data_IF_055885226136
#
_entry.id   IF_055885226136
#
_cell.length_a   1.000
_cell.length_b   1.000
_cell.length_c   1.000
_cell.angle_alpha   90.00
_cell.angle_beta   90.00
_cell.angle_gamma   90.00
#
_symmetry.space_group_name_H-M   'P 1'
#
loop_
_entity.id
_entity.type
_entity.pdbx_description
1 polymer ?
#
# COMPACT_ATOMS: atom_id res chain seq x y z
N UNK A 1 63.30 38.13 -9.67
CA UNK A 1 63.59 36.77 -9.57
C UNK A 1 62.87 36.80 -8.47
N UNK A 2 61.88 35.81 -8.60
CA UNK A 2 61.10 34.95 -7.64
C UNK A 2 60.59 35.51 -6.16
N UNK A 3 59.27 35.38 -6.02
CA UNK A 3 58.76 34.66 -5.66
C UNK A 3 57.39 34.65 -5.56
N UNK A 4 56.65 33.72 -5.97
CA UNK A 4 54.94 33.65 -6.13
C UNK A 4 54.66 33.88 -4.77
N UNK A 5 53.25 34.02 -4.34
CA UNK A 5 52.54 34.13 -3.75
C UNK A 5 51.33 32.98 -3.52
N UNK A 6 51.90 32.28 -2.76
CA UNK A 6 50.89 30.89 -2.60
C UNK A 6 49.35 31.75 -2.23
N UNK A 7 48.35 31.16 -3.20
CA UNK A 7 47.33 31.50 -3.15
C UNK A 7 46.27 30.04 -3.06
N UNK A 8 46.46 29.69 -1.96
CA UNK A 8 45.52 28.35 -1.33
C UNK A 8 44.13 28.27 -2.21
N UNK A 9 43.32 28.20 -3.15
CA UNK A 9 42.31 27.83 -3.00
C UNK A 9 41.47 26.38 -2.90
N UNK A 10 41.64 26.71 -1.31
CA UNK A 10 40.68 25.66 -0.96
C UNK A 10 39.22 26.05 -1.13
N UNK A 11 38.31 24.59 -1.70
CA UNK A 11 36.88 25.03 -1.75
C UNK A 11 36.04 25.16 -3.02
N UNK A 12 36.44 23.50 -3.78
CA UNK A 12 35.18 23.72 -4.37
C UNK A 12 35.23 21.97 -4.13
N UNK A 13 34.99 22.02 -2.61
CA UNK A 13 34.10 20.15 -2.32
C UNK A 13 32.47 20.93 -2.94
N UNK A 14 32.21 20.26 -3.93
CA UNK A 14 31.03 20.43 -4.47
C UNK A 14 29.91 19.07 -3.08
N UNK A 15 29.87 19.60 -2.12
CA UNK A 15 28.60 19.26 -1.70
C UNK A 15 27.14 19.00 -2.61
N UNK A 16 27.52 17.86 -3.45
CA UNK A 16 26.32 17.26 -3.59
C UNK A 16 25.86 17.08 -2.27
N UNK A 17 24.95 18.02 -1.66
CA UNK A 17 23.72 17.71 -0.47
C UNK A 17 22.97 17.36 -1.65
N UNK A 18 22.94 15.57 -1.56
CA UNK A 18 21.62 15.04 -2.18
C UNK A 18 21.02 15.00 -0.81
N UNK A 19 19.85 16.24 -1.14
CA UNK A 19 18.69 17.00 -0.27
C UNK A 19 18.32 15.83 -0.06
N UNK A 20 18.36 14.69 0.97
CA UNK A 20 17.56 14.38 2.15
C UNK A 20 16.04 14.79 1.94
N UNK A 21 15.41 14.40 0.83
CA UNK A 21 13.97 15.01 0.75
C UNK A 21 13.15 15.30 1.77
N UNK A 22 13.00 16.69 2.40
CA UNK A 22 12.73 16.78 3.48
C UNK A 22 11.20 16.50 3.44
N UNK A 23 10.86 16.53 2.08
CA UNK A 23 8.98 15.99 2.44
C UNK A 23 8.82 14.44 2.23
N UNK A 24 9.80 13.46 2.76
CA UNK A 24 9.81 11.65 2.96
C UNK A 24 8.62 12.00 4.23
N UNK A 25 8.49 12.88 5.45
CA UNK A 25 7.26 13.07 6.42
C UNK A 25 6.06 13.38 5.99
N UNK A 26 5.77 13.42 4.85
CA UNK A 26 4.37 13.68 3.77
C UNK A 26 4.33 12.39 3.18
N UNK A 27 4.72 10.83 3.33
CA UNK A 27 4.28 9.90 2.42
C UNK A 27 3.40 9.40 3.69
N UNK A 28 2.27 8.89 2.93
CA UNK A 28 1.38 8.26 3.40
C UNK A 28 1.77 6.78 3.06
N UNK A 29 1.49 5.92 4.20
CA UNK A 29 0.37 4.63 3.16
C UNK A 29 -0.44 4.90 2.02
N UNK A 30 -0.50 4.23 1.30
CA UNK A 30 -1.90 3.92 0.22
C UNK A 30 -2.42 2.98 -0.05
N UNK A 31 -3.52 2.94 -1.22
CA UNK A 31 -4.30 1.78 -0.69
C UNK A 31 -5.19 1.50 0.17
N UNK A 32 -6.36 0.72 0.27
CA UNK A 32 -7.02 -0.26 1.20
C UNK A 32 -6.69 -1.55 1.14
N UNK A 33 -7.03 -2.13 2.37
CA UNK A 33 -7.00 -3.61 2.36
C UNK A 33 -8.48 -4.10 1.92
N UNK A 34 -9.57 -3.45 2.11
CA UNK A 34 -11.14 -3.00 1.78
C UNK A 34 -11.62 -4.19 2.49
N UNK A 35 -10.95 -4.41 3.74
CA UNK A 35 -11.73 -5.69 4.99
C UNK A 35 -13.31 -5.61 5.04
N UNK A 36 -13.49 -4.48 4.87
CA UNK A 36 -14.78 -4.11 5.24
C UNK A 36 -16.01 -4.55 4.24
N UNK A 37 -15.05 -4.06 2.72
CA UNK A 37 -16.19 -5.54 1.96
C UNK A 37 -16.59 -6.55 1.96
N UNK A 38 -15.10 -7.24 2.53
CA UNK A 38 -15.37 -8.88 2.62
C UNK A 38 -15.33 -9.39 3.92
N UNK A 39 -15.01 -8.62 4.85
CA UNK A 39 -15.04 -9.56 6.67
C UNK A 39 -15.43 -8.52 7.54
N UNK A 40 -16.00 -7.40 7.04
CA UNK A 40 -17.08 -6.94 8.24
C UNK A 40 -17.53 -7.56 8.77
N UNK A 41 -17.94 -7.31 10.35
CA UNK A 41 -18.81 -8.09 11.34
C UNK A 41 -18.53 -9.44 11.15
N UNK A 42 -17.87 -9.90 10.47
CA UNK A 42 -17.45 -11.64 10.71
C UNK A 42 -16.84 -12.08 11.41
N UNK A 43 -17.21 -13.41 12.17
CA UNK A 43 -16.31 -14.14 13.18
C UNK A 43 -14.93 -13.96 12.65
N UNK A 44 -13.85 -13.18 13.45
CA UNK A 44 -12.28 -13.90 12.67
C UNK A 44 -11.34 -13.80 13.70
N UNK A 45 -10.40 -14.85 13.58
CA UNK A 45 -8.95 -15.21 14.06
C UNK A 45 -8.50 -14.70 13.18
N UNK A 46 -7.52 -13.23 13.56
CA UNK A 46 -6.26 -12.86 13.17
C UNK A 46 -4.86 -13.77 13.43
N UNK A 47 -4.23 -14.44 12.29
CA UNK A 47 -2.91 -14.65 12.45
C UNK A 47 -1.72 -13.80 11.86
N UNK A 48 -0.99 -13.51 12.97
CA UNK A 48 0.54 -12.57 12.44
C UNK A 48 1.65 -13.85 11.49
N UNK A 49 2.01 -13.79 9.86
CA UNK A 49 2.94 -14.23 9.72
C UNK A 49 4.06 -13.87 10.67
N UNK A 50 5.08 -14.69 10.33
CA UNK A 50 6.71 -14.11 11.11
C UNK A 50 7.71 -14.88 10.08
N UNK A 51 8.31 -13.86 9.15
CA UNK A 51 9.67 -14.15 8.58
C UNK A 51 10.93 -14.62 9.12
N UNK A 52 10.94 -13.43 10.72
CA UNK A 52 12.09 -13.09 10.72
C UNK A 52 12.63 -14.55 12.14
N UNK A 53 11.53 -15.11 12.76
CA UNK A 53 12.22 -16.37 13.46
C UNK A 53 11.85 -17.62 12.90
N UNK A 54 10.96 -17.72 12.32
CA UNK A 54 10.52 -19.11 12.25
C UNK A 54 9.36 -19.82 10.73
N UNK A 55 9.37 -18.84 10.07
CA UNK A 55 8.15 -18.60 8.79
C UNK A 55 6.67 -19.25 9.70
N UNK A 56 6.77 -19.15 10.58
CA UNK A 56 5.31 -19.21 11.44
C UNK A 56 4.24 -18.37 11.32
N UNK A 57 3.11 -19.11 11.48
CA UNK A 57 1.94 -17.92 11.96
C UNK A 57 1.92 -18.03 13.63
N UNK A 58 1.50 -16.56 14.00
CA UNK A 58 1.43 -16.56 15.87
C UNK A 58 -0.43 -15.53 15.46
N UNK A 59 -1.42 -16.29 16.44
CA UNK A 59 -3.01 -15.86 16.30
C UNK A 59 -2.37 -14.34 17.87
N UNK A 60 -3.04 -13.63 16.89
CA UNK A 60 -3.34 -11.64 17.48
C UNK A 60 -2.88 -11.81 18.62
N UNK A 61 -2.42 -11.32 19.77
CA UNK A 61 -2.66 -11.07 21.10
C UNK A 61 -2.46 -12.11 21.81
N UNK A 62 -2.28 -13.35 21.41
CA UNK A 62 -1.86 -14.23 22.31
C UNK A 62 0.02 -15.11 22.00
N UNK A 63 -0.09 -15.21 23.36
CA UNK A 63 1.45 -15.84 23.90
C UNK A 63 1.43 -17.21 23.25
N UNK A 64 1.89 -17.94 21.87
CA UNK A 64 1.88 -18.98 21.78
C UNK A 64 1.78 -19.32 20.15
N UNK A 65 2.04 -20.59 19.53
CA UNK A 65 1.60 -20.86 18.59
C UNK A 65 0.87 -21.71 18.23
N UNK A 66 -0.15 -21.58 17.94
CA UNK A 66 -1.36 -22.92 16.82
C UNK A 66 -1.37 -23.77 16.23
N UNK A 67 -0.53 -24.59 16.72
CA UNK A 67 0.73 -25.54 15.74
C UNK A 67 -0.70 -26.46 15.06
N UNK A 68 -1.84 -26.29 15.26
CA UNK A 68 -2.50 -27.36 14.45
C UNK A 68 -3.55 -25.99 13.18
N UNK A 69 -3.65 -25.24 13.27
CA UNK A 69 -4.20 -24.19 12.15
C UNK A 69 -2.97 -24.02 10.94
N UNK A 70 -1.67 -23.62 12.20
CA UNK A 70 -0.24 -23.32 11.15
C UNK A 70 -0.29 -24.30 9.98
N UNK A 71 -0.26 -25.36 9.60
CA UNK A 71 -0.30 -26.54 8.29
C UNK A 71 -1.52 -26.24 7.50
N UNK A 72 -2.25 -25.52 7.71
CA UNK A 72 -3.59 -25.50 7.06
C UNK A 72 -2.94 -23.77 6.19
N UNK A 73 -2.83 -22.91 7.43
CA UNK A 73 -2.23 -21.75 6.62
C UNK A 73 -1.25 -21.06 5.72
N UNK A 74 -0.38 -22.54 6.46
CA UNK A 74 0.65 -22.64 5.21
C UNK A 74 0.30 -23.55 3.91
N UNK A 75 -0.68 -24.34 3.52
CA UNK A 75 -0.99 -24.82 2.56
C UNK A 75 -1.56 -23.25 1.55
N UNK A 76 -2.77 -23.13 2.19
CA UNK A 76 -3.60 -21.70 1.58
C UNK A 76 -2.62 -20.41 1.28
N UNK A 77 -2.01 -20.06 2.18
CA UNK A 77 -0.78 -19.34 1.63
C UNK A 77 0.29 -19.89 0.38
N UNK A 78 0.59 -21.03 0.15
CA UNK A 78 1.10 -21.39 -0.75
C UNK A 78 0.08 -21.06 -2.17
N UNK A 79 -0.84 -21.48 -2.18
CA UNK A 79 -1.31 -21.77 -3.26
C UNK A 79 -2.22 -20.45 -3.78
N UNK A 80 -2.31 -19.48 -2.91
CA UNK A 80 -2.45 -18.03 -3.60
C UNK A 80 -1.04 -17.46 -3.74
N UNK A 81 0.10 -17.44 -3.39
CA UNK A 81 1.08 -16.81 -3.93
C UNK A 81 1.42 -17.87 -5.14
N UNK A 82 0.78 -18.98 -5.11
CA UNK A 82 1.26 -19.68 -6.72
C UNK A 82 0.43 -18.58 -7.86
N UNK A 83 -0.53 -18.69 -7.34
CA UNK A 83 -2.06 -18.01 -8.44
C UNK A 83 -1.58 -16.17 -8.33
N UNK A 84 -0.77 -15.96 -7.78
CA UNK A 84 -0.35 -13.92 -7.39
C UNK A 84 1.12 -14.28 -8.69
N UNK A 85 2.01 -15.29 -8.29
CA UNK A 85 2.98 -14.85 -8.93
C UNK A 85 2.73 -15.45 -10.79
N UNK A 86 2.16 -16.47 -10.93
CA UNK A 86 1.19 -17.19 -12.01
C UNK A 86 0.84 -15.22 -12.47
N UNK A 87 -0.24 -14.60 -11.86
CA UNK A 87 -0.55 -13.39 -12.42
C UNK A 87 0.24 -12.24 -12.70
N UNK A 88 0.90 -12.19 -11.45
CA UNK A 88 2.00 -10.96 -11.43
C UNK A 88 3.23 -10.85 -12.00
N UNK A 89 3.79 -11.77 -12.43
CA UNK A 89 5.14 -11.98 -12.57
C UNK A 89 6.05 -12.24 -11.87
N UNK A 90 7.54 -12.18 -12.26
CA UNK A 90 8.23 -12.25 -10.68
C UNK A 90 8.89 -10.68 -10.14
N UNK A 91 9.15 -9.97 -11.15
CA UNK A 91 9.72 -8.67 -10.17
C UNK A 91 7.63 -7.77 -9.53
N UNK A 92 6.59 -7.79 -9.82
CA UNK A 92 5.93 -7.64 -8.94
C UNK A 92 5.68 -8.16 -7.78
N UNK A 93 5.36 -9.57 -8.27
CA UNK A 93 5.33 -10.28 -6.90
C UNK A 93 6.52 -10.43 -5.92
N UNK A 94 7.56 -10.34 -6.38
CA UNK A 94 8.59 -10.06 -4.97
C UNK A 94 8.86 -8.77 -4.13
N UNK A 95 7.88 -7.59 -4.79
CA UNK A 95 7.51 -6.69 -3.81
C UNK A 95 6.66 -7.23 -3.13
N UNK A 96 5.44 -7.84 -2.59
CA UNK A 96 4.60 -8.06 -1.87
C UNK A 96 4.98 -8.98 -0.54
N UNK A 97 4.39 -8.27 0.73
CA UNK A 97 5.16 -8.84 1.78
C UNK A 97 3.80 -9.47 2.32
N UNK A 98 4.10 -10.26 2.69
CA UNK A 98 2.66 -10.74 4.17
C UNK A 98 2.60 -10.43 5.05
N UNK A 99 1.44 -9.71 5.76
CA UNK A 99 1.71 -9.47 7.30
C UNK A 99 0.89 -10.09 8.22
N UNK A 100 -0.62 -10.51 7.53
CA UNK A 100 -1.30 -11.27 8.66
C UNK A 100 -2.23 -11.82 7.69
N UNK A 101 -2.82 -13.04 8.26
CA UNK A 101 -4.81 -13.77 7.79
C UNK A 101 -5.84 -13.31 8.87
N UNK A 102 -6.91 -13.02 8.39
CA UNK A 102 -7.99 -13.24 9.38
C UNK A 102 -8.44 -14.42 8.69
N UNK A 103 -9.02 -15.49 9.36
CA UNK A 103 -9.97 -16.46 9.39
C UNK A 103 -10.81 -16.47 9.72
N UNK A 104 -12.12 -16.65 9.33
CA UNK A 104 -13.19 -17.09 9.28
C UNK A 104 -14.00 -17.79 9.95
N UNK A 105 -14.59 -17.92 11.36
CA UNK A 105 -14.54 -18.82 12.03
C UNK A 105 -15.96 -19.06 12.13
N UNK A 106 -17.31 -19.65 11.08
CA UNK A 106 -18.53 -19.79 11.08
C UNK A 106 -19.22 -20.92 12.03
N UNK A 107 -18.75 -21.74 12.96
CA UNK A 107 -18.94 -22.90 14.15
C UNK A 107 -18.93 -21.45 15.24
N UNK A 108 -18.43 -20.73 15.86
CA UNK A 108 -17.77 -19.95 16.58
C UNK A 108 -19.37 -18.90 17.02
N UNK A 109 -20.12 -18.86 16.20
CA UNK A 109 -21.52 -18.44 15.97
C UNK A 109 -22.26 -17.92 17.33
N UNK A 110 -22.37 -19.09 18.03
CA UNK A 110 -23.14 -19.49 19.21
C UNK A 110 -22.42 -18.75 20.34
N UNK A 111 -21.21 -18.53 20.35
CA UNK A 111 -20.17 -17.58 21.16
C UNK A 111 -20.31 -16.16 20.91
N UNK A 112 -20.80 -15.75 19.84
CA UNK A 112 -20.70 -14.18 19.32
C UNK A 112 -21.55 -13.62 19.01
N UNK A 113 -23.13 -14.49 19.03
CA UNK A 113 -24.63 -13.43 18.48
C UNK A 113 -24.68 -12.86 19.66
N UNK A 114 -24.10 -12.44 20.46
CA UNK A 114 -24.15 -11.64 22.11
C UNK A 114 -23.92 -10.20 21.85
N UNK A 115 -22.72 -10.47 21.11
CA UNK A 115 -21.50 -9.62 21.01
C UNK A 115 -22.11 -8.39 19.84
N UNK A 116 -22.19 -6.71 19.94
CA UNK A 116 -22.15 -5.84 19.49
C UNK A 116 -20.74 -5.28 18.40
N UNK A 117 -20.96 -5.33 17.14
CA UNK A 117 -21.89 -5.47 16.32
C UNK A 117 -22.88 -7.05 15.85
N UNK A 118 -24.11 -7.26 15.59
CA UNK A 118 -24.53 -8.23 15.20
C UNK A 118 -23.74 -9.14 13.78
N UNK A 119 -23.38 -10.01 13.94
CA UNK A 119 -22.85 -10.75 13.03
C UNK A 119 -23.84 -11.34 12.02
N UNK A 120 -23.62 -11.30 10.90
CA UNK A 120 -24.47 -11.17 9.72
C UNK A 120 -23.33 -12.36 8.63
N UNK A 121 -23.66 -13.86 8.68
CA UNK A 121 -22.97 -14.50 7.93
C UNK A 121 -23.22 -14.23 6.90
N UNK A 122 -24.80 -13.93 6.57
CA UNK A 122 -24.85 -14.14 4.65
C UNK A 122 -24.00 -13.00 3.90
N UNK A 123 -23.49 -12.58 4.82
CA UNK A 123 -22.58 -11.24 4.12
C UNK A 123 -20.69 -11.97 4.17
N UNK A 124 -20.54 -12.67 4.98
CA UNK A 124 -19.43 -13.57 5.21
C UNK A 124 -18.83 -14.67 4.26
N UNK A 125 -18.90 -14.08 2.82
CA UNK A 125 -18.45 -15.11 2.06
C UNK A 125 -16.95 -15.33 2.12
N UNK A 126 -16.27 -14.92 2.53
CA UNK A 126 -14.88 -15.26 2.90
C UNK A 126 -14.37 -15.93 3.68
N UNK A 127 -13.49 -16.69 3.93
CA UNK A 127 -13.13 -17.75 4.56
C UNK A 127 -11.79 -17.07 5.20
N UNK A 128 -10.68 -17.25 4.35
CA UNK A 128 -10.09 -16.24 4.39
C UNK A 128 -9.42 -14.80 4.02
N UNK A 129 -8.94 -13.84 4.75
CA UNK A 129 -8.90 -12.74 4.11
C UNK A 129 -7.27 -12.45 4.42
N UNK A 130 -6.36 -12.20 3.44
CA UNK A 130 -5.05 -12.10 3.37
C UNK A 130 -4.62 -10.69 3.65
N UNK A 131 -3.67 -10.19 4.59
CA UNK A 131 -3.34 -8.64 4.50
C UNK A 131 -2.01 -9.07 3.80
N UNK A 132 -1.73 -7.77 2.44
CA UNK A 132 -0.55 -7.70 1.76
C UNK A 132 -0.26 -6.84 1.71
N UNK A 133 1.11 -5.99 1.76
CA UNK A 133 1.63 -4.88 1.59
C UNK A 133 2.69 -5.15 0.04
N UNK A 134 2.03 -4.05 -0.51
CA UNK A 134 2.99 -3.93 -1.84
C UNK A 134 4.03 -3.04 -1.83
N UNK A 135 5.73 -3.30 -1.94
CA UNK A 135 6.32 -2.16 -1.66
C UNK A 135 6.96 -1.90 -2.82
N UNK A 136 6.59 -1.03 -3.73
CA UNK A 136 6.99 -0.22 -4.61
C UNK A 136 8.23 0.23 -5.20
N UNK A 137 8.75 1.07 -4.18
CA UNK A 137 10.18 1.62 -3.79
C UNK A 137 10.45 1.70 -1.90
N UNK A 138 11.37 1.97 -1.80
CA UNK A 138 12.10 1.46 -0.38
C UNK A 138 11.28 3.05 0.53
N UNK A 139 10.43 2.13 1.91
CA UNK A 139 9.84 3.10 2.61
C UNK A 139 8.32 3.32 2.10
N UNK A 140 8.04 3.03 0.81
CA UNK A 140 6.36 2.92 0.57
C UNK A 140 5.87 2.21 0.45
N UNK A 141 4.46 2.12 1.08
CA UNK A 141 3.88 0.79 1.54
C UNK A 141 2.28 1.15 1.11
N UNK A 142 1.86 0.14 -0.03
CA UNK A 142 0.36 0.33 -0.74
C UNK A 142 -0.29 -0.96 0.18
N UNK A 143 -1.31 -0.80 0.53
CA UNK A 143 -2.39 -2.00 1.18
C UNK A 143 -3.20 -2.94 -0.07
N UNK A 144 -3.02 -3.91 0.02
CA UNK A 144 -3.54 -4.99 -0.55
C UNK A 144 -4.35 -5.89 -0.03
N UNK A 145 -5.62 -6.15 0.41
CA UNK A 145 -6.43 -7.29 0.86
C UNK A 145 -6.31 -7.87 -0.33
N UNK A 146 -6.56 -9.68 0.21
CA UNK A 146 -6.99 -10.57 -0.51
C UNK A 146 -8.15 -11.41 -0.18
N UNK A 147 -9.45 -11.32 -0.41
CA UNK A 147 -10.33 -12.39 0.03
C UNK A 147 -10.20 -13.34 -0.47
N UNK A 148 -10.37 -14.70 -0.13
CA UNK A 148 -10.66 -16.14 -0.55
C UNK A 148 -11.91 -16.88 0.43
N UNK A 149 -12.84 -18.02 -0.62
CA UNK A 149 -13.78 -18.65 -0.10
C UNK A 149 -13.31 -19.72 0.37
N UNK A 150 -14.19 -20.53 0.74
CA UNK A 150 -13.80 -21.24 1.25
C UNK A 150 -13.35 -22.69 0.24
N UNK A 151 -13.45 -22.62 -1.05
CA UNK A 151 -12.36 -23.02 -2.03
C UNK A 151 -11.03 -22.83 -2.36
N UNK A 152 -10.56 -21.69 -1.89
CA UNK A 152 -9.49 -21.02 -2.04
C UNK A 152 -9.51 -20.31 -3.40
N UNK A 153 -10.40 -20.02 -3.91
CA UNK A 153 -10.89 -19.10 -5.32
C UNK A 153 -11.37 -17.42 -4.71
N UNK A 154 -10.30 -16.44 -5.35
CA UNK A 154 -9.95 -15.30 -5.16
C UNK A 154 -11.51 -14.88 -5.33
N UNK A 155 -11.55 -13.66 -4.06
CA UNK A 155 -13.34 -13.22 -4.71
C UNK A 155 -13.27 -11.64 -4.40
N UNK A 156 -11.81 -11.61 -3.95
CA UNK A 156 -11.61 -9.64 -3.81
C UNK A 156 -11.44 -9.01 -5.26
N UNK A 157 -12.07 -8.26 -5.97
CA UNK A 157 -11.08 -7.22 -6.78
C UNK A 157 -9.66 -7.44 -6.76
N UNK A 158 -8.79 -7.25 -7.01
CA UNK A 158 -7.11 -7.26 -7.16
C UNK A 158 -6.83 -5.58 -7.45
N UNK A 159 -5.88 -5.03 -6.84
CA UNK A 159 -5.27 -4.17 -7.64
C UNK A 159 -3.93 -4.64 -7.71
N UNK A 160 -3.93 -5.30 -8.95
CA UNK A 160 -2.75 -5.39 -9.93
C UNK A 160 -3.59 -5.02 -11.63
N UNK A 161 -2.59 -5.09 -12.52
CA UNK A 161 -2.15 -5.01 -13.61
C UNK A 161 -2.58 -6.03 -14.37
N UNK A 162 -3.55 -5.95 -15.12
CA UNK A 162 -3.84 -7.09 -16.23
C UNK A 162 -2.12 -7.90 -16.48
N UNK A 163 -2.33 -9.51 -16.78
CA UNK A 163 -1.12 -10.28 -17.02
C UNK A 163 -1.00 -9.40 -18.14
N UNK A 164 -1.59 -9.45 -19.34
CA UNK A 164 -1.70 -8.93 -20.92
C UNK A 164 -0.64 -8.11 -21.05
N UNK A 165 -0.74 -6.48 -19.86
CA UNK A 165 -0.36 -5.55 -19.76
C UNK A 165 0.52 -5.24 -18.80
N UNK A 166 2.07 -6.50 -18.29
CA UNK A 166 2.77 -6.51 -17.42
C UNK A 166 3.09 -5.10 -17.43
N UNK A 167 2.93 -4.55 -15.79
CA UNK A 167 3.48 -3.25 -15.53
C UNK A 167 4.97 -3.32 -14.87
N UNK A 168 5.80 -2.72 -15.28
CA UNK A 168 7.46 -2.65 -14.87
C UNK A 168 7.39 -1.40 -13.63
N UNK A 169 6.96 -0.82 -12.91
CA UNK A 169 7.16 -0.08 -12.05
C UNK A 169 8.72 0.89 -12.21
N UNK A 170 8.48 1.95 -11.98
CA UNK A 170 10.14 2.99 -12.26
C UNK A 170 10.41 3.10 -10.73
N UNK A 171 11.70 2.20 -10.66
CA UNK A 171 12.12 1.74 -9.40
C UNK A 171 12.98 3.50 -8.92
N UNK A 172 12.86 4.32 -10.04
CA UNK A 172 13.64 5.35 -9.94
C UNK A 172 12.65 6.90 -9.55
N UNK A 173 11.23 6.51 -9.38
CA UNK A 173 10.14 6.71 -9.45
C UNK A 173 10.13 7.11 -7.56
N UNK A 174 10.54 8.33 -6.71
CA UNK A 174 10.52 7.55 -5.63
C UNK A 174 9.51 9.12 -4.90
N UNK A 175 8.99 9.59 -3.64
CA UNK A 175 8.22 10.40 -3.15
C UNK A 175 8.86 12.04 -3.53
N UNK A 176 9.87 12.10 -4.09
CA UNK A 176 10.43 13.32 -3.99
C UNK A 176 10.38 13.73 -5.49
N UNK A 177 10.96 12.86 -6.38
CA UNK A 177 10.70 12.93 -7.91
C UNK A 177 9.08 13.16 -8.22
N UNK A 178 7.94 12.53 -7.76
CA UNK A 178 6.64 12.54 -7.50
C UNK A 178 6.34 13.78 -7.43
N UNK A 179 7.08 14.92 -6.19
CA UNK A 179 6.52 15.92 -5.45
C UNK A 179 7.18 16.72 -6.92
N UNK A 180 8.19 16.50 -7.11
CA UNK A 180 9.07 17.37 -7.82
C UNK A 180 8.36 17.29 -9.78
N UNK A 181 7.80 16.63 -9.91
CA UNK A 181 6.34 16.17 -10.91
C UNK A 181 5.34 17.11 -10.85
N UNK A 182 5.11 17.09 -9.70
CA UNK A 182 3.71 17.56 -9.29
C UNK A 182 3.91 19.34 -9.35
N UNK A 183 4.54 19.66 -8.98
CA UNK A 183 5.20 20.95 -8.78
C UNK A 183 5.54 21.61 -9.76
N UNK A 184 6.09 20.78 -10.96
CA UNK A 184 6.19 21.08 -12.54
C UNK A 184 5.09 21.18 -13.12
N UNK A 185 4.10 20.82 -12.84
CA UNK A 185 2.78 20.27 -13.45
C UNK A 185 1.85 21.70 -13.63
N UNK A 186 2.48 23.20 -12.86
CA UNK A 186 1.64 24.06 -13.05
C UNK A 186 0.37 24.25 -11.91
N UNK A 187 -0.15 23.27 -11.67
CA UNK A 187 -1.11 23.22 -10.75
C UNK A 187 -0.82 23.68 -8.69
N UNK A 188 -1.69 24.75 -8.57
CA UNK A 188 -1.17 25.38 -7.67
C UNK A 188 -1.08 24.03 -6.05
N UNK A 189 -0.37 23.38 -6.01
CA UNK A 189 -0.41 22.27 -4.99
C UNK A 189 0.47 22.64 -3.82
N UNK A 190 0.86 23.69 -3.70
CA UNK A 190 1.62 23.83 -2.00
C UNK A 190 0.72 25.10 -1.17
N UNK A 191 0.65 24.74 0.16
CA UNK A 191 1.58 23.08 0.67
C UNK A 191 1.09 22.12 0.59
N UNK A 192 2.05 21.20 -0.03
CA UNK A 192 1.56 19.65 -0.10
C UNK A 192 1.59 18.91 1.40
N UNK A 193 0.39 18.21 1.77
CA UNK A 193 0.02 17.44 2.90
C UNK A 193 0.01 15.85 2.75
N UNK A 194 -0.02 15.63 1.88
CA UNK A 194 -0.01 14.13 1.85
C UNK A 194 0.45 13.72 -0.31
N UNK A 195 1.08 12.72 0.28
CA UNK A 195 1.70 11.69 -1.26
C UNK A 195 1.41 10.48 -0.93
N UNK A 196 1.15 9.62 -1.78
CA UNK A 196 1.43 8.03 -1.30
C UNK A 196 0.91 7.47 -2.79
N UNK A 197 1.25 6.24 -2.77
CA UNK A 197 1.23 5.52 -4.12
C UNK A 197 -0.20 4.65 -4.03
N UNK A 198 -1.06 4.69 -4.85
CA UNK A 198 -2.29 3.87 -5.09
C UNK A 198 -2.21 3.15 -6.61
N UNK A 199 -3.61 2.57 -6.66
CA UNK A 199 -3.97 2.10 -7.99
C UNK A 199 -5.87 2.68 -8.12
N UNK A 200 -5.25 3.00 -9.72
CA UNK A 200 -6.29 3.44 -10.49
C UNK A 200 -7.13 2.28 -11.32
N UNK A 201 -8.30 1.87 -10.65
CA UNK A 201 -8.74 0.71 -11.42
C UNK A 201 -8.98 0.61 -12.31
N UNK A 202 -9.99 2.01 -12.70
CA UNK A 202 -10.10 2.47 -14.19
C UNK A 202 -9.39 2.02 -15.22
N UNK A 203 -7.71 2.52 -14.77
CA UNK A 203 -6.63 2.47 -15.84
C UNK A 203 -5.98 1.11 -16.00
N UNK A 204 -6.17 0.62 -14.52
CA UNK A 204 -5.70 -0.84 -14.15
C UNK A 204 -4.07 -0.53 -13.84
N UNK A 205 -4.14 0.96 -13.27
CA UNK A 205 -2.82 1.51 -13.66
C UNK A 205 -2.37 2.12 -12.05
N UNK A 206 -0.87 1.98 -11.42
CA UNK A 206 -0.45 2.20 -10.55
C UNK A 206 0.04 3.62 -10.71
N UNK A 207 -0.27 4.40 -9.75
CA UNK A 207 -0.60 5.51 -9.57
C UNK A 207 0.44 6.62 -8.46
N UNK A 208 1.60 7.27 -8.45
CA UNK A 208 1.27 8.38 -7.00
C UNK A 208 0.52 9.36 -7.36
N UNK A 209 -0.46 9.88 -6.27
CA UNK A 209 -1.25 11.21 -5.86
C UNK A 209 -0.34 11.65 -4.31
N UNK A 210 0.30 13.24 -5.32
CA UNK A 210 0.12 14.90 -4.90
C UNK A 210 -0.74 14.96 -4.60
N UNK A 211 -1.56 15.32 -2.95
CA UNK A 211 -2.35 15.99 -2.97
C UNK A 211 -2.28 17.44 -1.81
N UNK A 212 -3.07 18.39 -2.31
CA UNK A 212 -3.46 19.57 -1.37
C UNK A 212 -5.02 19.85 -0.29
N UNK A 213 -5.27 19.85 1.02
CA UNK A 213 -6.25 19.95 1.62
C UNK A 213 -6.47 21.47 1.12
N UNK A 214 -7.44 21.95 0.27
CA UNK A 214 -7.65 23.63 0.68
C UNK A 214 -9.06 23.41 1.67
N UNK A 215 -8.43 24.11 2.90
CA UNK A 215 -9.37 25.02 3.88
C UNK A 215 -10.49 25.75 4.21
N UNK A 216 -11.60 26.19 4.42
CA UNK A 216 -12.05 27.61 4.73
C UNK A 216 -11.22 28.23 5.91
N UNK A 217 -12.07 29.26 5.87
CA UNK A 217 -11.45 29.92 7.26
C UNK A 217 -11.83 29.62 9.16
N UNK A 218 -12.76 28.67 8.57
CA UNK A 218 -12.69 27.36 10.19
C UNK A 218 -12.28 26.64 10.44
N UNK A 219 -11.00 26.26 9.16
CA UNK A 219 -10.49 25.20 9.04
C UNK A 219 -11.22 23.38 8.41
N UNK A 220 -12.23 23.82 8.10
CA UNK A 220 -13.12 22.55 7.23
C UNK A 220 -12.80 22.71 5.84
N UNK A 221 -11.88 21.44 5.37
CA UNK A 221 -11.63 20.93 4.28
C UNK A 221 -12.50 21.27 3.36
N UNK A 222 -12.06 22.21 2.39
CA UNK A 222 -13.25 22.27 1.04
C UNK A 222 -13.22 21.55 -0.03
N UNK A 223 -11.61 21.48 -0.51
CA UNK A 223 -11.37 21.25 -1.55
C UNK A 223 -10.16 20.45 -1.67
N UNK A 224 -9.92 18.84 -2.46
CA UNK A 224 -8.62 18.85 -2.75
C UNK A 224 -7.53 19.33 -4.13
N UNK A 225 -6.66 19.63 -4.13
CA UNK A 225 -6.20 20.00 -5.19
C UNK A 225 -5.26 18.68 -5.62
N UNK A 226 -5.46 17.93 -6.30
CA UNK A 226 -4.40 16.77 -6.48
C UNK A 226 -4.15 17.03 -7.91
N UNK A 227 -2.50 16.26 -7.93
CA UNK A 227 -1.76 15.75 -9.33
C UNK A 227 -1.86 14.24 -9.37
N UNK A 228 -1.82 13.60 -10.01
CA UNK A 228 -1.33 11.80 -9.96
C UNK A 228 -0.64 11.61 -11.18
N UNK A 229 0.24 11.11 -10.75
CA UNK A 229 1.85 10.57 -11.34
C UNK A 229 1.54 9.19 -12.36
N UNK A 230 1.46 8.61 -13.18
CA UNK A 230 1.75 7.42 -13.63
C UNK A 230 3.05 6.56 -12.91
N UNK A 231 3.05 5.60 -12.48
CA UNK A 231 3.73 4.98 -11.59
C UNK A 231 5.01 4.31 -12.65
N UNK A 232 4.44 4.24 -13.81
CA UNK A 232 5.44 3.44 -14.68
C UNK A 232 6.64 4.05 -15.74
N UNK A 233 6.43 5.93 -15.42
CA UNK A 233 7.59 6.40 -16.49
C UNK A 233 7.56 7.70 -15.70
N UNK A 234 6.37 7.83 -15.25
CA UNK A 234 5.83 9.58 -14.36
C UNK A 234 5.99 10.62 -15.36
N UNK A 235 5.14 9.98 -16.71
CA UNK A 235 5.13 11.02 -17.94
C UNK A 235 3.41 11.28 -17.72
N UNK A 236 2.98 10.73 -17.39
CA UNK A 236 1.39 10.82 -17.57
C UNK A 236 1.11 11.27 -16.66
N UNK A 237 0.30 13.23 -16.02
CA UNK A 237 -0.29 13.73 -15.44
C UNK A 237 -1.43 13.98 -14.98
N UNK A 238 -2.10 14.15 -14.36
CA UNK A 238 -3.81 14.47 -14.18
C UNK A 238 -3.54 15.11 -12.93
N UNK A 239 -4.12 16.73 -13.75
CA UNK A 239 -4.51 17.46 -12.08
C UNK A 239 -5.99 17.81 -12.00
N UNK A 240 -6.34 17.33 -10.67
CA UNK A 240 -7.91 17.95 -11.22
C UNK A 240 -8.39 18.79 -9.12
N UNK A 241 -9.63 18.97 -9.22
CA UNK A 241 -9.98 19.82 -8.48
C UNK A 241 -11.07 18.63 -7.34
N UNK A 242 -11.09 18.46 -6.77
CA UNK A 242 -12.21 17.39 -5.95
C UNK A 242 -12.87 18.28 -4.54
N UNK A 243 -14.08 19.05 -4.40
CA UNK A 243 -14.99 19.31 -3.82
C UNK A 243 -14.84 17.89 -2.69
N UNK A 244 -15.14 18.28 -1.36
CA UNK A 244 -15.41 17.33 -0.19
C UNK A 244 -17.16 17.83 -0.15
N UNK A 245 -17.95 16.83 -1.01
CA UNK A 245 -19.51 16.71 -0.08
C UNK A 245 -19.63 16.39 0.65
N UNK A 246 -20.61 17.21 1.90
CA UNK A 246 -20.48 17.00 2.99
C UNK A 246 -21.90 16.00 3.28
#
# INVERSE_FOLDING_TARGET
MRSWYTILFVFSVVFVSWSQCVESSLLKIGGDYRNTDYIDHCPTYNFKYSTVNDNSWKLDGIKGSSSAIAKELNDVKKNLEKKLSNQLGTDLFSKLELQSVSVSVYDSLSKMQSRYPVVDLAKCKTKYFFFYHLLPTKGVKFCVGIALDDNQDIISELPFPSIDNPTVLDNSLNVCNAIRIAKESGTPIMPIQDVYFDFDFERGAYVWVVRQKVRNPYGKVLEYNEVTIEAVDGTQTTAYKKTVEN
#
